data_IF_711401967853
#
_entry.id   IF_711401967853
#
_cell.length_a   1.000
_cell.length_b   1.000
_cell.length_c   1.000
_cell.angle_alpha   90.00
_cell.angle_beta   90.00
_cell.angle_gamma   90.00
#
_symmetry.space_group_name_H-M   'P 1'
#
loop_
_entity.id
_entity.type
_entity.pdbx_description
1 polymer ?
#
# COMPACT_ATOMS: atom_id res chain seq x y z
N UNK A 1 -46.85 21.12 26.60
CA UNK A 1 -46.31 22.14 25.90
C UNK A 1 -44.74 21.06 25.92
N UNK A 2 -44.88 20.15 24.98
CA UNK A 2 -44.07 20.03 23.92
C UNK A 2 -42.72 19.53 23.87
N UNK A 3 -42.81 18.21 24.50
CA UNK A 3 -41.46 17.40 24.68
C UNK A 3 -41.15 17.11 22.37
N UNK A 4 -40.21 17.83 21.95
CA UNK A 4 -39.80 17.13 20.79
C UNK A 4 -39.00 15.94 20.70
N UNK A 5 -39.87 14.99 19.80
CA UNK A 5 -39.14 13.42 19.96
C UNK A 5 -38.07 13.78 18.59
N UNK A 6 -37.01 13.87 19.07
CA UNK A 6 -35.68 13.78 18.33
C UNK A 6 -35.57 12.25 17.89
N UNK A 7 -35.99 12.21 16.61
CA UNK A 7 -35.81 10.69 15.92
C UNK A 7 -34.77 9.90 16.13
N UNK A 8 -34.50 9.23 17.19
CA UNK A 8 -33.59 8.41 17.78
C UNK A 8 -33.72 7.10 16.10
N UNK A 9 -32.40 7.97 15.11
CA UNK A 9 -32.14 6.63 13.87
C UNK A 9 -32.21 5.59 14.20
N UNK A 10 -32.79 4.43 13.58
CA UNK A 10 -33.01 3.19 13.35
C UNK A 10 -31.71 3.08 13.78
N UNK A 11 -31.23 2.18 15.41
CA UNK A 11 -29.95 1.10 15.42
C UNK A 11 -29.23 0.35 14.44
N UNK A 12 -29.29 0.83 13.51
CA UNK A 12 -28.38 0.01 12.53
C UNK A 12 -27.37 -1.07 13.18
N UNK A 13 -27.16 -1.83 12.89
CA UNK A 13 -26.18 -3.09 13.70
C UNK A 13 -25.35 -2.78 13.76
N UNK A 14 -24.76 -2.74 15.18
CA UNK A 14 -23.15 -1.98 15.95
C UNK A 14 -22.20 -2.91 14.61
N UNK A 15 -21.62 -1.62 14.61
CA UNK A 15 -20.54 -2.37 13.55
C UNK A 15 -19.78 -3.79 14.24
N UNK A 16 -19.29 -4.38 13.46
CA UNK A 16 -18.31 -5.83 14.23
C UNK A 16 -18.04 -5.63 15.50
N UNK A 17 -16.74 -4.50 15.21
CA UNK A 17 -15.68 -4.78 16.08
C UNK A 17 -16.38 -3.79 17.26
N UNK A 18 -16.85 -2.65 17.03
CA UNK A 18 -17.83 -2.33 18.23
C UNK A 18 -18.34 -2.99 19.32
N UNK A 19 -18.56 -4.26 19.16
CA UNK A 19 -18.57 -4.61 20.56
C UNK A 19 -17.35 -5.31 20.89
N UNK A 20 -16.48 -5.38 20.67
CA UNK A 20 -14.94 -6.18 21.02
C UNK A 20 -14.31 -4.71 21.95
N UNK A 21 -14.71 -3.72 21.09
CA UNK A 21 -14.02 -2.33 21.38
C UNK A 21 -14.42 -1.45 22.52
N UNK A 22 -15.78 -1.70 22.94
CA UNK A 22 -16.78 -0.98 23.59
C UNK A 22 -16.07 -1.02 24.86
N UNK A 23 -16.15 -2.40 25.59
CA UNK A 23 -15.39 -2.80 26.99
C UNK A 23 -14.04 -2.63 27.29
N UNK A 24 -13.19 -2.41 26.52
CA UNK A 24 -11.99 -2.48 26.43
C UNK A 24 -11.36 -0.89 26.17
N UNK A 25 -12.07 -0.25 25.33
CA UNK A 25 -11.37 1.08 24.73
C UNK A 25 -10.91 2.64 25.69
N UNK A 26 -12.08 2.30 26.06
CA UNK A 26 -12.27 3.65 26.87
C UNK A 26 -12.31 4.96 25.94
N UNK A 27 -12.25 4.50 24.81
CA UNK A 27 -12.21 5.82 23.30
C UNK A 27 -13.01 6.17 23.35
N UNK A 28 -14.07 5.15 23.09
CA UNK A 28 -15.87 5.51 22.72
C UNK A 28 -16.40 5.50 24.17
N UNK A 29 -16.53 6.85 24.90
CA UNK A 29 -17.95 7.15 25.75
C UNK A 29 -18.95 6.71 25.17
N UNK A 30 -20.13 6.23 26.26
CA UNK A 30 -21.37 5.74 25.71
C UNK A 30 -22.13 6.92 24.97
N UNK A 31 -21.84 8.05 25.15
CA UNK A 31 -21.85 9.88 24.78
C UNK A 31 -21.67 9.80 23.76
N UNK A 32 -20.86 9.81 23.02
CA UNK A 32 -20.04 9.58 22.26
C UNK A 32 -20.74 10.01 20.69
N UNK A 33 -21.75 11.54 20.73
CA UNK A 33 -22.59 11.05 19.28
C UNK A 33 -21.72 12.03 18.32
N UNK A 34 -21.36 11.48 16.98
CA UNK A 34 -21.21 12.59 15.52
C UNK A 34 -22.42 12.29 14.85
N UNK A 35 -22.19 13.66 14.19
CA UNK A 35 -22.96 13.57 12.93
C UNK A 35 -23.06 12.51 11.69
N UNK A 36 -24.05 11.54 11.45
CA UNK A 36 -23.56 11.07 10.21
C UNK A 36 -24.14 11.82 8.90
N UNK A 37 -24.75 12.63 8.85
CA UNK A 37 -24.74 13.64 7.46
C UNK A 37 -24.04 13.95 7.45
N UNK A 38 -22.45 14.17 8.38
CA UNK A 38 -21.52 14.82 7.30
C UNK A 38 -20.29 14.00 6.68
N UNK A 39 -20.02 14.68 5.45
CA UNK A 39 -19.47 13.09 4.81
C UNK A 39 -18.02 14.06 4.91
N UNK A 40 -17.18 12.66 5.30
CA UNK A 40 -15.33 13.01 5.21
C UNK A 40 -14.65 12.00 3.96
N UNK A 41 -13.71 12.88 3.54
CA UNK A 41 -13.25 12.50 2.27
C UNK A 41 -12.56 10.92 2.93
N UNK A 42 -12.18 11.07 4.13
CA UNK A 42 -11.09 9.58 5.16
C UNK A 42 -12.30 8.70 5.64
N UNK A 43 -13.32 8.73 5.39
CA UNK A 43 -14.61 8.14 6.12
C UNK A 43 -15.27 8.40 7.62
N UNK A 44 -14.48 9.51 8.17
CA UNK A 44 -14.86 10.15 9.48
C UNK A 44 -14.70 9.18 10.84
N UNK A 45 -15.48 9.59 11.66
CA UNK A 45 -15.32 8.73 12.95
C UNK A 45 -15.47 7.21 12.81
N UNK A 46 -14.53 6.00 12.99
CA UNK A 46 -15.01 4.84 13.68
C UNK A 46 -15.58 3.77 12.01
N UNK A 47 -15.23 4.35 11.05
CA UNK A 47 -15.84 3.76 9.94
C UNK A 47 -15.37 2.34 9.43
N UNK A 48 -16.27 1.58 9.50
CA UNK A 48 -16.43 -0.23 9.09
C UNK A 48 -17.36 0.35 7.77
N UNK A 49 -17.19 0.12 6.86
CA UNK A 49 -17.71 0.02 5.62
C UNK A 49 -18.01 -1.46 5.36
N UNK A 50 -19.11 -2.11 5.02
CA UNK A 50 -19.33 -3.59 5.11
C UNK A 50 -18.59 -4.14 3.88
N UNK A 51 -18.10 -3.28 2.84
CA UNK A 51 -17.15 -3.43 1.32
C UNK A 51 -15.65 -3.58 1.65
N UNK A 52 -15.32 -3.00 3.08
CA UNK A 52 -13.79 -2.64 2.82
C UNK A 52 -12.92 -3.49 2.26
N UNK A 53 -12.98 -5.00 2.33
CA UNK A 53 -12.13 -6.09 1.94
C UNK A 53 -11.70 -6.10 0.55
N UNK A 54 -12.92 -5.58 0.01
CA UNK A 54 -13.10 -5.72 -1.83
C UNK A 54 -12.51 -4.19 -2.28
N UNK A 55 -12.70 -3.13 -1.28
CA UNK A 55 -12.67 -1.95 -1.93
C UNK A 55 -10.50 -2.20 -1.56
N UNK A 56 -10.42 -2.56 -0.53
CA UNK A 56 -8.89 -2.27 -0.34
C UNK A 56 -8.25 -3.67 -1.85
N UNK A 57 -8.95 -4.54 -1.92
CA UNK A 57 -8.47 -5.33 -3.03
C UNK A 57 -8.07 -4.48 -4.32
N UNK A 58 -9.44 -4.16 -4.85
CA UNK A 58 -9.62 -3.23 -5.73
C UNK A 58 -8.01 -2.12 -5.97
N UNK A 59 -8.19 -1.33 -4.97
CA UNK A 59 -7.31 0.04 -4.69
C UNK A 59 -5.79 -0.69 -4.70
N UNK A 60 -5.60 -1.61 -4.34
CA UNK A 60 -4.52 -2.47 -4.30
C UNK A 60 -4.18 -3.12 -5.40
N UNK A 61 -5.07 -3.69 -6.32
CA UNK A 61 -4.90 -4.07 -7.49
C UNK A 61 -4.24 -2.99 -8.02
N UNK A 62 -5.47 -2.03 -8.14
CA UNK A 62 -4.73 -0.73 -9.28
C UNK A 62 -3.31 0.18 -8.96
N UNK A 63 -3.07 -0.07 -7.76
CA UNK A 63 -1.89 1.03 -7.08
C UNK A 63 -0.77 -0.09 -8.14
N UNK A 64 -0.95 -1.02 -7.37
CA UNK A 64 0.12 -2.34 -8.20
C UNK A 64 0.04 -2.24 -9.69
N UNK A 65 -1.07 -2.63 -10.54
CA UNK A 65 -1.06 -2.19 -11.84
C UNK A 65 -0.41 -1.17 -12.66
N UNK A 66 -0.40 0.18 -11.67
CA UNK A 66 0.25 1.53 -12.17
C UNK A 66 1.87 1.38 -11.97
N UNK A 67 2.32 0.96 -10.33
CA UNK A 67 3.34 0.50 -10.37
C UNK A 67 3.91 -0.38 -11.28
N UNK A 68 3.66 -1.45 -11.70
CA UNK A 68 4.26 -2.73 -12.65
C UNK A 68 4.54 -1.48 -13.63
N UNK A 69 3.50 -1.12 -14.71
CA UNK A 69 3.83 0.09 -16.06
C UNK A 69 4.61 0.55 -15.08
N UNK A 70 4.95 1.85 -14.37
CA UNK A 70 5.78 2.51 -14.04
C UNK A 70 6.97 1.95 -13.96
N UNK A 71 7.12 0.63 -13.37
CA UNK A 71 8.65 0.04 -13.26
C UNK A 71 8.96 -0.20 -14.35
N UNK A 72 8.02 -1.21 -15.32
CA UNK A 72 8.62 -1.56 -17.12
C UNK A 72 8.82 -0.28 -17.44
N UNK A 73 8.60 0.79 -17.75
CA UNK A 73 8.62 1.93 -18.17
C UNK A 73 10.35 2.64 -17.48
N UNK A 74 10.61 2.63 -16.17
CA UNK A 74 11.99 2.78 -15.44
C UNK A 74 12.73 1.94 -16.03
N UNK A 75 12.33 0.78 -16.18
CA UNK A 75 13.46 -0.24 -16.42
C UNK A 75 13.89 -0.24 -18.09
N UNK A 76 12.84 0.16 -18.91
CA UNK A 76 13.59 0.51 -20.07
C UNK A 76 14.02 2.00 -20.48
N UNK A 77 14.16 2.85 -19.31
CA UNK A 77 14.83 3.70 -19.97
C UNK A 77 16.36 3.90 -18.91
N UNK A 78 15.96 4.02 -18.37
CA UNK A 78 17.38 3.37 -17.35
C UNK A 78 19.06 2.87 -17.91
N UNK A 79 19.52 4.06 -18.02
CA UNK A 79 20.76 4.09 -18.23
C UNK A 79 21.81 3.80 -17.27
N UNK A 80 23.05 2.99 -17.73
CA UNK A 80 24.34 2.61 -16.82
C UNK A 80 25.33 2.98 -17.54
N UNK A 81 26.13 4.45 -17.29
CA UNK A 81 27.00 4.48 -17.91
C UNK A 81 28.64 4.15 -17.49
N UNK A 82 28.49 3.10 -16.35
CA UNK A 82 29.31 2.40 -16.22
C UNK A 82 29.19 1.03 -15.31
N UNK A 83 29.94 0.23 -15.57
CA UNK A 83 29.60 -1.25 -15.89
C UNK A 83 29.38 -1.08 -14.11
N UNK A 84 28.93 -2.36 -13.16
CA UNK A 84 29.16 -2.19 -11.85
C UNK A 84 30.14 -3.27 -11.53
N UNK A 85 31.16 -2.91 -10.32
CA UNK A 85 31.99 -3.58 -9.54
C UNK A 85 31.87 -5.22 -9.29
N UNK A 86 30.68 -5.68 -9.42
CA UNK A 86 30.74 -6.87 -9.23
C UNK A 86 28.88 -7.12 -9.74
N UNK A 87 28.51 -8.53 -9.08
CA UNK A 87 26.93 -8.29 -9.23
C UNK A 87 25.93 -7.93 -8.44
N UNK A 88 25.28 -7.06 -8.84
CA UNK A 88 24.03 -6.32 -7.66
C UNK A 88 22.67 -6.94 -8.43
N UNK A 89 21.91 -6.61 -7.45
CA UNK A 89 20.42 -7.45 -7.84
C UNK A 89 19.71 -7.03 -8.29
N UNK A 90 19.84 -5.57 -9.30
CA UNK A 90 19.23 -4.40 -9.82
C UNK A 90 19.13 -4.98 -11.62
N UNK A 91 20.43 -5.94 -11.72
CA UNK A 91 20.98 -6.28 -12.98
C UNK A 91 19.83 -7.28 -13.51
N UNK A 92 18.95 -7.75 -12.56
CA UNK A 92 17.82 -8.99 -12.99
C UNK A 92 16.56 -8.52 -13.76
N UNK A 93 16.26 -7.51 -13.41
CA UNK A 93 15.43 -6.58 -14.31
C UNK A 93 15.75 -5.30 -15.20
N UNK A 94 17.12 -5.15 -15.16
CA UNK A 94 16.98 -4.30 -16.23
C UNK A 94 17.82 -4.84 -17.24
N UNK A 95 17.73 -5.10 -18.84
CA UNK A 95 18.23 -5.59 -19.78
C UNK A 95 19.45 -4.75 -20.24
N UNK A 96 19.67 -3.77 -19.54
CA UNK A 96 20.29 -2.60 -20.49
C UNK A 96 21.57 -2.39 -19.63
N UNK A 97 21.73 -3.15 -18.58
CA UNK A 97 23.00 -3.22 -17.84
C UNK A 97 24.26 -3.91 -18.53
N UNK A 98 25.23 -3.17 -18.59
CA UNK A 98 26.60 -4.17 -18.55
C UNK A 98 27.24 -5.06 -17.83
N UNK A 99 27.81 -6.06 -18.10
CA UNK A 99 27.84 -7.09 -17.37
C UNK A 99 29.05 -6.30 -16.45
N UNK A 100 28.92 -6.81 -14.87
CA UNK A 100 29.69 -6.66 -13.73
C UNK A 100 31.33 -6.67 -14.02
N UNK A 101 32.55 -6.12 -13.74
CA UNK A 101 33.18 -5.73 -14.25
C UNK A 101 34.54 -5.77 -12.75
N UNK A 102 35.49 -6.50 -13.00
CA UNK A 102 36.47 -6.19 -11.51
C UNK A 102 37.29 -4.72 -11.51
N UNK A 103 37.90 -4.42 -10.94
CA UNK A 103 39.16 -3.34 -10.97
C UNK A 103 39.82 -3.34 -11.93
N UNK A 104 40.14 -4.21 -12.92
CA UNK A 104 41.32 -4.37 -14.26
C UNK A 104 40.14 -4.45 -15.40
N UNK A 105 38.86 -4.37 -15.16
CA UNK A 105 38.17 -4.92 -16.65
C UNK A 105 37.19 -6.16 -17.02
N UNK A 106 37.88 -6.91 -16.15
CA UNK A 106 37.63 -8.47 -16.55
C UNK A 106 35.99 -8.38 -15.93
N UNK A 107 35.12 -9.44 -17.17
CA UNK A 107 33.94 -9.35 -17.07
C UNK A 107 33.76 -10.18 -15.49
N UNK A 108 32.66 -10.46 -14.96
CA UNK A 108 32.61 -11.24 -13.15
C UNK A 108 31.35 -11.74 -13.35
N UNK A 109 31.35 -12.99 -13.09
CA UNK A 109 29.77 -14.04 -13.37
C UNK A 109 29.27 -13.51 -12.18
N UNK A 110 28.02 -13.64 -11.80
CA UNK A 110 27.09 -13.50 -10.47
C UNK A 110 27.63 -13.71 -9.24
N UNK A 111 28.13 -14.61 -8.89
CA UNK A 111 29.13 -14.96 -7.70
C UNK A 111 30.67 -14.33 -7.72
N UNK A 112 30.67 -13.51 -8.27
CA UNK A 112 32.12 -12.52 -8.53
C UNK A 112 33.13 -13.24 -8.95
N UNK A 113 33.06 -14.17 -9.44
CA UNK A 113 34.25 -15.07 -10.10
C UNK A 113 34.71 -14.31 -11.74
N UNK A 114 35.79 -14.62 -12.44
CA UNK A 114 35.84 -14.37 -13.77
C UNK A 114 35.28 -15.44 -14.84
N UNK A 115 34.17 -14.65 -15.54
CA UNK A 115 33.97 -15.67 -16.76
C UNK A 115 34.93 -16.04 -17.34
N UNK A 116 35.38 -17.56 -17.59
CA UNK A 116 36.11 -17.67 -18.12
C UNK A 116 35.36 -18.01 -19.88
N UNK A 117 35.93 -17.24 -20.84
CA UNK A 117 35.29 -17.39 -22.36
C UNK A 117 35.68 -18.94 -23.02
#
# INVERSE_FOLDING_TARGET
MGGGHHHHAPAVPEPSYAKFLAPKSGLCPHEFHYNREIWYPHGGFYCDPKGWRKNTLLTLGAVGGILFLMFQYSTANEVRHMPPKGWIPSMMWNSNVPDPVDFRGRKLDRNGNLQHE
#
